data_IF_043619660612
#
_entry.id   IF_043619660612
#
_cell.length_a   1.000
_cell.length_b   1.000
_cell.length_c   1.000
_cell.angle_alpha   90.00
_cell.angle_beta   90.00
_cell.angle_gamma   90.00
#
_symmetry.space_group_name_H-M   'P 1'
#
loop_
_entity.id
_entity.type
_entity.pdbx_description
1 polymer ?
#
# COMPACT_ATOMS: atom_id res chain seq x y z
N UNK A 1 -49.24 46.99 -5.71
CA UNK A 1 -48.42 47.02 -7.21
C UNK A 1 -47.47 48.22 -7.18
N UNK A 2 -46.17 46.78 -6.83
CA UNK A 2 -44.95 46.30 -7.78
C UNK A 2 -43.89 47.79 -8.52
N UNK A 3 -43.03 47.51 -8.62
CA UNK A 3 -42.10 46.63 -8.36
C UNK A 3 -40.62 46.99 -8.16
N UNK A 4 -39.88 46.09 -7.64
CA UNK A 4 -38.50 45.35 -8.40
C UNK A 4 -37.29 46.64 -8.03
N UNK A 5 -36.42 46.48 -6.99
CA UNK A 5 -34.93 46.58 -7.18
C UNK A 5 -34.06 46.35 -8.42
N UNK A 6 -33.31 46.72 -8.41
CA UNK A 6 -32.85 46.34 -10.37
C UNK A 6 -31.15 46.89 -10.07
N UNK A 7 -30.47 46.77 -9.10
CA UNK A 7 -29.14 46.83 -9.01
C UNK A 7 -28.36 46.31 -9.73
N UNK A 8 -27.34 46.83 -10.87
CA UNK A 8 -26.74 46.32 -12.18
C UNK A 8 -24.84 46.72 -11.64
N UNK A 9 -24.61 46.08 -11.00
CA UNK A 9 -23.07 45.76 -10.85
C UNK A 9 -22.43 44.99 -11.62
N UNK A 10 -22.31 45.13 -13.21
CA UNK A 10 -21.16 44.58 -13.51
C UNK A 10 -19.68 44.31 -13.06
N UNK A 11 -19.80 43.04 -12.52
CA UNK A 11 -18.51 42.80 -11.89
C UNK A 11 -17.53 42.10 -13.05
N UNK A 12 -16.47 42.82 -13.10
CA UNK A 12 -15.07 41.85 -14.13
C UNK A 12 -14.82 40.89 -13.46
N UNK A 13 -14.40 40.22 -15.17
CA UNK A 13 -14.02 39.19 -14.92
C UNK A 13 -12.58 39.10 -14.37
N UNK A 14 -12.64 38.46 -12.92
CA UNK A 14 -11.23 38.07 -12.51
C UNK A 14 -10.83 36.55 -13.21
N UNK A 15 -9.75 36.13 -13.47
CA UNK A 15 -9.25 35.25 -14.04
C UNK A 15 -9.04 34.28 -13.65
N UNK A 16 -9.53 32.59 -14.45
CA UNK A 16 -9.54 31.49 -13.76
C UNK A 16 -8.18 31.28 -13.46
N UNK A 17 -7.46 30.36 -12.81
CA UNK A 17 -6.05 30.11 -12.97
C UNK A 17 -5.84 28.83 -13.63
N UNK A 18 -5.12 28.84 -14.29
CA UNK A 18 -5.12 27.40 -15.40
C UNK A 18 -5.02 26.37 -14.70
N UNK A 19 -5.67 25.19 -14.63
CA UNK A 19 -4.66 23.73 -14.39
C UNK A 19 -3.53 23.95 -14.50
N UNK A 20 -1.98 23.57 -14.08
CA UNK A 20 -1.25 23.35 -13.93
C UNK A 20 -0.89 21.51 -14.59
N UNK A 21 -1.15 21.34 -15.58
CA UNK A 21 -0.58 20.14 -15.90
C UNK A 21 0.67 19.79 -15.20
N UNK A 22 0.79 19.04 -14.34
CA UNK A 22 1.93 17.61 -14.02
C UNK A 22 1.93 16.63 -15.24
N UNK A 23 3.09 16.95 -15.81
CA UNK A 23 3.42 15.88 -16.18
C UNK A 23 3.55 14.34 -15.47
N UNK A 24 3.09 13.21 -16.17
CA UNK A 24 2.98 11.87 -15.89
C UNK A 24 4.87 11.68 -15.40
N UNK A 25 4.57 11.16 -14.00
CA UNK A 25 5.89 11.05 -13.54
C UNK A 25 6.55 9.47 -13.88
N UNK A 26 7.16 9.27 -15.13
CA UNK A 26 7.79 8.23 -15.30
C UNK A 26 7.43 7.11 -14.17
N UNK A 27 7.00 6.07 -14.32
CA UNK A 27 6.83 5.02 -13.75
C UNK A 27 8.24 4.29 -13.69
N UNK A 28 8.90 4.42 -12.59
CA UNK A 28 10.08 3.88 -12.49
C UNK A 28 9.83 2.26 -12.48
N UNK A 29 10.32 1.47 -13.47
CA UNK A 29 10.33 0.00 -13.42
C UNK A 29 11.51 -0.30 -12.21
N UNK A 30 10.78 -1.25 -12.05
CA UNK A 30 11.95 -2.47 -10.54
C UNK A 30 13.12 -2.52 -11.43
N UNK A 31 14.46 -1.40 -11.27
CA UNK A 31 15.46 -2.27 -11.75
C UNK A 31 15.68 -3.50 -11.66
N UNK A 32 16.35 -4.30 -13.08
CA UNK A 32 16.56 -5.58 -13.08
C UNK A 32 17.93 -5.62 -12.43
N UNK A 33 17.94 -6.85 -11.83
CA UNK A 33 19.84 -6.98 -10.89
C UNK A 33 20.37 -7.35 -11.33
N UNK A 34 21.79 -6.20 -11.39
CA UNK A 34 23.06 -6.42 -11.95
C UNK A 34 23.30 -7.66 -12.28
N UNK A 35 23.57 -7.97 -13.88
CA UNK A 35 24.36 -8.80 -14.47
C UNK A 35 25.80 -8.93 -13.90
N UNK A 36 26.13 -9.71 -13.51
CA UNK A 36 27.41 -9.97 -12.99
C UNK A 36 28.45 -10.48 -14.28
N UNK A 37 28.81 -9.86 -14.44
CA UNK A 37 30.22 -9.59 -15.46
C UNK A 37 31.02 -10.72 -15.10
N UNK A 38 31.08 -11.91 -15.83
CA UNK A 38 31.84 -12.80 -16.24
C UNK A 38 33.51 -12.10 -16.40
N UNK A 39 34.31 -12.18 -15.29
CA UNK A 39 35.59 -11.55 -15.59
C UNK A 39 36.53 -13.36 -16.18
N UNK A 40 36.43 -13.52 -17.39
CA UNK A 40 37.13 -14.34 -18.07
C UNK A 40 38.98 -14.26 -18.17
N UNK A 41 39.30 -15.17 -17.07
CA UNK A 41 40.91 -15.20 -17.37
C UNK A 41 41.70 -16.67 -17.09
N UNK A 42 42.29 -17.04 -18.69
CA UNK A 42 42.58 -17.96 -19.48
C UNK A 42 44.07 -18.22 -18.81
N UNK A 43 44.74 -18.68 -17.28
CA UNK A 43 45.86 -19.56 -17.73
C UNK A 43 46.20 -20.59 -17.47
N UNK A 44 46.91 -21.08 -18.67
CA UNK A 44 47.14 -22.26 -19.10
C UNK A 44 48.15 -22.86 -18.59
N UNK A 45 48.71 -24.64 -19.25
CA UNK A 45 49.21 -25.40 -18.64
C UNK A 45 49.34 -26.03 -16.96
N UNK A 46 49.82 -27.10 -17.03
CA UNK A 46 49.82 -28.75 -18.51
C UNK A 46 50.11 -29.86 -17.34
N UNK A 47 49.23 -31.15 -17.83
CA UNK A 47 49.87 -32.17 -17.23
C UNK A 47 48.85 -33.31 -16.86
N UNK A 48 48.65 -34.03 -17.90
CA UNK A 48 48.94 -35.44 -17.69
C UNK A 48 47.53 -36.53 -17.81
N UNK A 49 47.37 -37.22 -18.45
CA UNK A 49 46.12 -38.49 -18.90
C UNK A 49 46.08 -39.49 -17.71
N UNK A 50 45.03 -39.80 -17.60
CA UNK A 50 43.63 -40.15 -18.53
C UNK A 50 42.68 -41.26 -17.31
N UNK A 51 41.80 -41.79 -18.03
CA UNK A 51 40.10 -41.20 -17.51
C UNK A 51 39.80 -41.90 -16.29
N UNK A 52 38.85 -42.07 -15.14
CA UNK A 52 37.73 -42.53 -14.42
C UNK A 52 36.75 -41.51 -15.34
N UNK A 53 35.50 -42.77 -16.01
CA UNK A 53 34.74 -42.38 -16.37
C UNK A 53 33.39 -42.79 -15.34
N UNK A 54 33.21 -41.93 -14.33
CA UNK A 54 32.44 -41.83 -13.51
C UNK A 54 31.32 -41.12 -14.17
N UNK A 55 30.30 -41.24 -14.95
CA UNK A 55 29.58 -40.14 -16.08
C UNK A 55 28.92 -39.48 -14.67
N UNK A 56 29.16 -37.82 -15.22
CA UNK A 56 28.50 -37.08 -14.62
C UNK A 56 26.47 -37.54 -14.84
N UNK A 57 26.00 -37.43 -14.18
CA UNK A 57 24.68 -38.14 -14.03
C UNK A 57 23.64 -36.93 -13.10
N UNK A 58 24.56 -35.46 -13.65
CA UNK A 58 23.84 -34.57 -13.19
C UNK A 58 23.37 -33.29 -14.10
N UNK A 59 22.52 -33.91 -15.38
CA UNK A 59 22.17 -33.29 -16.64
C UNK A 59 21.14 -34.32 -17.47
N UNK A 60 20.48 -34.96 -16.78
CA UNK A 60 19.53 -36.00 -17.69
C UNK A 60 18.38 -35.08 -18.21
N UNK A 61 18.16 -34.16 -19.08
CA UNK A 61 16.45 -33.58 -19.78
C UNK A 61 15.67 -33.94 -18.48
N UNK A 62 14.98 -33.46 -18.25
CA UNK A 62 13.58 -33.69 -17.38
C UNK A 62 12.75 -33.57 -18.54
N UNK A 63 11.92 -35.10 -18.55
CA UNK A 63 11.10 -35.36 -19.38
C UNK A 63 10.18 -34.02 -19.34
N UNK A 64 9.23 -33.92 -20.62
CA UNK A 64 8.06 -33.13 -20.89
C UNK A 64 6.99 -33.17 -19.63
N UNK A 65 6.77 -34.19 -18.94
CA UNK A 65 6.33 -34.61 -17.77
C UNK A 65 6.12 -33.57 -16.72
N UNK A 66 7.74 -33.62 -16.39
CA UNK A 66 8.51 -32.59 -14.96
C UNK A 66 8.52 -31.50 -15.11
N UNK A 67 8.69 -31.14 -16.80
CA UNK A 67 8.64 -29.70 -17.51
C UNK A 67 7.30 -28.94 -16.92
N UNK A 68 6.05 -29.92 -17.67
CA UNK A 68 5.08 -29.33 -17.29
C UNK A 68 4.14 -29.21 -15.86
N UNK A 69 4.37 -30.40 -14.82
CA UNK A 69 4.47 -30.40 -13.45
C UNK A 69 5.17 -29.69 -12.84
N UNK A 70 6.10 -28.81 -13.31
CA UNK A 70 7.17 -27.81 -13.02
C UNK A 70 6.57 -26.61 -13.01
N UNK A 71 5.91 -26.21 -14.16
CA UNK A 71 5.87 -25.21 -15.04
C UNK A 71 4.15 -25.01 -14.06
N UNK A 72 2.82 -26.04 -13.66
CA UNK A 72 1.84 -25.62 -12.89
C UNK A 72 2.20 -25.60 -11.74
N UNK A 73 3.50 -25.86 -11.13
CA UNK A 73 4.17 -25.70 -9.43
C UNK A 73 4.27 -23.94 -9.35
N UNK A 74 4.92 -23.48 -10.92
CA UNK A 74 5.49 -22.70 -10.96
C UNK A 74 4.44 -21.44 -10.48
N UNK A 75 3.53 -21.78 -11.37
CA UNK A 75 2.26 -20.73 -11.81
C UNK A 75 1.36 -20.67 -10.77
N UNK A 76 1.27 -21.76 -9.61
CA UNK A 76 0.34 -21.99 -8.63
C UNK A 76 1.13 -20.68 -7.45
N UNK A 77 2.60 -21.36 -7.48
CA UNK A 77 3.13 -20.30 -6.52
C UNK A 77 3.12 -18.63 -6.76
N UNK A 78 3.70 -18.40 -8.12
CA UNK A 78 3.44 -16.67 -8.39
C UNK A 78 1.54 -16.35 -8.06
N UNK A 79 0.16 -17.85 -8.41
CA UNK A 79 -0.70 -16.83 -7.99
C UNK A 79 -0.74 -16.76 -6.38
N UNK A 80 0.01 -17.54 -6.02
CA UNK A 80 -0.42 -17.60 -4.05
C UNK A 80 0.27 -16.59 -4.15
N UNK A 81 1.33 -15.62 -4.41
CA UNK A 81 2.77 -15.00 -3.71
C UNK A 81 1.79 -13.41 -4.51
N UNK A 82 1.04 -13.60 -5.52
CA UNK A 82 0.49 -12.55 -6.14
C UNK A 82 -0.99 -12.58 -4.86
N UNK A 83 -1.80 -13.22 -4.65
CA UNK A 83 -2.51 -13.03 -3.56
C UNK A 83 -2.09 -12.43 -2.26
N UNK A 84 -0.74 -12.97 -1.43
CA UNK A 84 -0.17 -12.51 -0.25
C UNK A 84 0.62 -10.95 -0.41
N UNK A 85 1.11 -11.01 -1.71
CA UNK A 85 1.39 -9.19 -2.30
C UNK A 85 -0.02 -8.32 -1.95
N UNK A 86 -0.95 -8.35 -2.57
CA UNK A 86 -2.11 -8.10 -3.05
C UNK A 86 -2.47 -7.97 -1.27
N UNK A 87 -2.77 -8.58 -0.63
CA UNK A 87 -3.26 -8.22 0.87
C UNK A 87 -2.09 -7.58 1.45
N UNK A 88 -1.21 -7.78 1.42
CA UNK A 88 -0.14 -6.82 1.91
C UNK A 88 0.21 -5.85 1.79
N UNK A 89 -0.37 -5.16 0.47
CA UNK A 89 -0.19 -4.23 -0.31
C UNK A 89 -1.23 -2.97 0.36
N UNK A 90 -2.37 -3.39 0.89
CA UNK A 90 -3.25 -2.61 1.29
C UNK A 90 -3.28 -2.54 2.91
N UNK A 91 -2.45 -3.68 3.50
CA UNK A 91 -1.78 -2.55 4.81
C UNK A 91 -1.34 -1.44 5.15
N UNK A 92 -0.13 -0.49 4.52
CA UNK A 92 0.36 0.24 4.39
C UNK A 92 -0.71 1.95 4.71
N UNK A 93 -1.40 1.67 3.73
CA UNK A 93 -2.61 2.59 3.59
C UNK A 93 -3.42 2.65 4.42
N UNK A 94 -4.15 1.82 5.29
CA UNK A 94 -4.46 1.87 6.55
C UNK A 94 -3.86 2.23 7.55
N UNK A 95 -2.36 1.73 7.82
CA UNK A 95 -2.03 2.18 9.31
C UNK A 95 -1.70 3.42 8.81
N UNK A 96 -1.08 4.09 7.36
CA UNK A 96 -1.58 5.48 7.59
C UNK A 96 -2.26 6.35 7.00
N UNK A 97 -3.64 6.45 7.00
CA UNK A 97 -4.55 6.41 7.56
C UNK A 97 -4.86 6.52 9.28
N UNK A 98 -4.39 5.58 10.06
CA UNK A 98 -4.55 5.57 11.46
C UNK A 98 -3.64 6.35 11.93
N UNK A 99 -2.48 6.34 11.21
CA UNK A 99 -1.80 7.70 11.74
C UNK A 99 -2.21 8.80 12.12
N UNK A 100 -2.50 8.99 10.35
CA UNK A 100 -3.26 10.47 10.19
C UNK A 100 -4.50 10.94 11.40
N UNK A 101 -5.19 9.96 11.26
CA UNK A 101 -6.61 9.94 12.51
C UNK A 101 -5.89 10.86 13.59
N UNK A 102 -4.73 9.71 14.53
CA UNK A 102 -4.12 10.36 15.64
C UNK A 102 -3.61 11.70 15.64
N UNK A 103 -3.14 12.33 14.41
CA UNK A 103 -2.85 13.71 14.20
C UNK A 103 -3.76 14.30 14.42
N UNK A 104 -4.82 14.04 13.70
CA UNK A 104 -5.96 14.79 13.68
C UNK A 104 -7.18 14.94 15.39
N UNK A 105 -6.98 13.60 15.74
CA UNK A 105 -7.62 13.99 17.07
C UNK A 105 -6.82 13.31 17.46
N UNK A 106 -6.16 13.85 19.03
CA UNK A 106 -5.51 13.05 20.40
C UNK A 106 -5.96 12.03 20.80
N UNK A 107 -5.69 10.83 20.10
CA UNK A 107 -6.31 9.40 20.54
C UNK A 107 -4.93 8.52 20.06
N UNK A 108 -5.14 7.64 20.81
CA UNK A 108 -4.54 6.22 20.83
C UNK A 108 -4.52 5.34 19.41
N UNK A 109 -4.06 4.61 19.00
CA UNK A 109 -3.58 3.68 17.51
C UNK A 109 -5.23 2.75 17.75
N UNK A 110 -5.64 2.41 18.52
CA UNK A 110 -6.81 1.73 18.72
C UNK A 110 -8.27 2.55 18.77
N UNK A 111 -8.29 3.70 19.50
CA UNK A 111 -8.76 4.75 18.96
C UNK A 111 -9.34 5.10 17.69
N UNK A 112 -7.95 5.38 17.01
CA UNK A 112 -7.80 5.59 15.98
C UNK A 112 -8.30 4.60 14.79
N UNK A 113 -8.15 3.34 15.42
CA UNK A 113 -8.72 2.13 14.22
C UNK A 113 -10.46 2.47 14.39
N UNK A 114 -10.85 2.36 15.84
CA UNK A 114 -12.55 2.27 15.79
C UNK A 114 -12.96 3.21 15.23
N UNK A 115 -11.78 4.74 15.17
CA UNK A 115 -12.97 6.08 14.21
C UNK A 115 -12.87 5.61 12.90
N UNK A 116 -11.70 4.55 11.90
CA UNK A 116 -11.74 4.05 10.37
C UNK A 116 -12.86 3.06 10.34
N UNK A 117 -13.15 2.37 11.09
CA UNK A 117 -14.26 1.13 11.57
C UNK A 117 -15.37 2.02 11.31
N UNK A 118 -15.55 3.01 12.33
CA UNK A 118 -16.61 3.39 12.06
C UNK A 118 -17.45 4.43 11.18
N UNK A 119 -16.18 5.59 10.40
CA UNK A 119 -16.45 5.80 9.26
C UNK A 119 -16.83 4.90 8.46
N UNK A 120 -16.59 3.95 8.29
CA UNK A 120 -16.65 2.85 6.92
C UNK A 120 -17.87 1.98 6.79
N UNK A 121 -18.38 1.82 8.11
CA UNK A 121 -19.76 1.30 8.34
C UNK A 121 -20.53 2.30 7.88
N UNK A 122 -20.87 3.53 8.65
CA UNK A 122 -21.63 4.52 8.46
C UNK A 122 -21.61 4.84 7.15
N UNK A 123 -20.67 4.99 6.27
CA UNK A 123 -20.27 5.45 4.97
C UNK A 123 -20.94 4.74 3.97
N UNK A 124 -20.79 3.26 4.32
CA UNK A 124 -20.89 1.38 3.68
C UNK A 124 -19.59 1.43 2.43
N UNK A 125 -18.55 2.21 3.06
CA UNK A 125 -17.43 1.52 1.99
C UNK A 125 -16.56 1.44 2.96
N UNK A 126 -16.04 0.55 2.00
CA UNK A 126 -14.58 -0.84 1.95
C UNK A 126 -13.75 0.33 2.92
N UNK A 127 -13.25 -0.25 4.12
CA UNK A 127 -12.22 0.37 5.21
C UNK A 127 -10.95 0.62 4.30
N UNK A 128 -10.17 -0.12 2.94
CA UNK A 128 -9.40 0.63 2.72
C UNK A 128 -9.31 1.72 1.61
N UNK A 129 -11.11 1.30 0.97
CA UNK A 129 -11.13 3.01 -0.20
C UNK A 129 -11.60 4.06 1.50
N UNK A 130 -12.08 3.95 2.56
CA UNK A 130 -11.71 4.73 3.03
C UNK A 130 -10.33 5.61 3.61
N UNK A 131 -9.71 4.87 4.12
CA UNK A 131 -8.24 4.71 4.38
C UNK A 131 -7.28 5.54 3.12
N UNK A 132 -7.72 5.04 1.71
CA UNK A 132 -7.06 5.58 0.64
C UNK A 132 -7.67 7.27 0.71
N UNK A 133 -8.79 7.03 0.80
CA UNK A 133 -9.75 8.53 0.42
C UNK A 133 -9.06 9.27 1.66
N UNK A 134 -8.90 9.11 2.40
CA UNK A 134 -8.15 10.22 3.70
C UNK A 134 -6.95 10.32 3.24
N UNK A 135 -6.01 9.39 2.69
CA UNK A 135 -4.34 9.82 2.13
C UNK A 135 -4.58 10.62 0.93
N UNK A 136 -5.40 10.31 0.34
CA UNK A 136 -5.58 11.42 -1.07
C UNK A 136 -6.29 12.92 -0.64
N UNK A 137 -6.84 12.50 -0.18
CA UNK A 137 -7.73 13.79 0.56
C UNK A 137 -6.13 14.91 1.24
N UNK A 138 -5.44 14.35 1.90
CA UNK A 138 -4.37 15.24 2.16
C UNK A 138 -3.50 15.87 1.40
N UNK A 139 -3.55 14.70 0.41
CA UNK A 139 -2.70 15.03 -1.32
C UNK A 139 -3.74 16.03 -1.78
N UNK A 140 -4.62 16.62 -1.35
CA UNK A 140 -5.57 17.43 -2.27
C UNK A 140 -6.72 16.83 -2.98
N UNK A 141 -6.89 15.78 -3.09
CA UNK A 141 -7.90 15.11 -4.21
C UNK A 141 -9.15 14.85 -3.28
N UNK A 142 -10.39 14.96 -4.08
CA UNK A 142 -11.80 15.07 -3.54
C UNK A 142 -12.11 13.85 -2.48
N UNK A 143 -12.26 13.96 -1.46
CA UNK A 143 -12.90 12.84 -0.53
C UNK A 143 -14.10 12.85 -0.82
N UNK A 144 -14.91 11.19 -0.70
CA UNK A 144 -16.41 11.27 -1.40
C UNK A 144 -17.16 11.87 0.21
N UNK A 145 -18.18 12.77 -0.19
CA UNK A 145 -19.05 13.70 0.80
C UNK A 145 -19.49 12.63 1.77
N UNK A 146 -19.68 11.41 2.07
CA UNK A 146 -20.38 10.44 2.94
C UNK A 146 -19.29 9.80 4.29
N UNK A 147 -17.86 9.80 3.47
CA UNK A 147 -16.78 9.40 4.31
C UNK A 147 -16.38 11.12 5.20
N UNK A 148 -16.27 12.32 3.97
CA UNK A 148 -16.09 13.35 4.46
C UNK A 148 -17.09 13.51 5.89
N UNK A 149 -18.21 13.07 6.04
CA UNK A 149 -19.15 14.16 7.10
C UNK A 149 -18.92 12.70 8.08
N UNK A 150 -19.09 11.52 7.96
CA UNK A 150 -18.94 10.67 9.20
C UNK A 150 -17.69 10.74 9.53
N UNK A 151 -16.08 11.02 9.18
CA UNK A 151 -14.87 11.25 9.48
C UNK A 151 -15.22 12.79 10.57
N UNK A 152 -16.01 13.64 9.89
CA UNK A 152 -16.16 15.48 10.74
C UNK A 152 -16.37 14.62 11.93
N UNK A 153 -17.94 13.73 12.10
CA UNK A 153 -18.43 13.91 13.62
C UNK A 153 -17.57 12.87 13.97
N UNK A 154 -17.08 11.56 13.64
CA UNK A 154 -16.21 10.94 14.50
C UNK A 154 -15.27 11.17 15.09
N UNK A 155 -14.40 12.28 14.71
CA UNK A 155 -12.94 13.32 14.99
C UNK A 155 -13.97 14.15 15.96
N UNK A 156 -15.09 14.25 15.99
CA UNK A 156 -15.25 15.63 17.02
C UNK A 156 -15.77 14.74 18.71
N UNK A 157 -16.59 13.24 17.83
CA UNK A 157 -16.65 12.72 19.14
C UNK A 157 -15.37 12.29 19.96
N UNK A 158 -14.41 11.93 19.16
CA UNK A 158 -13.50 12.04 20.15
C UNK A 158 -12.78 12.70 20.98
N UNK A 159 -12.68 13.93 20.35
CA UNK A 159 -11.98 15.58 20.81
C UNK A 159 -12.98 15.52 21.42
N UNK A 160 -14.27 15.80 21.96
CA UNK A 160 -15.39 16.23 23.01
C UNK A 160 -15.44 14.76 23.99
N UNK A 161 -14.99 13.48 24.37
CA UNK A 161 -15.02 12.77 24.72
C UNK A 161 -14.09 12.43 26.09
N UNK A 162 -13.80 13.17 27.59
CA UNK A 162 -13.18 12.69 28.22
C UNK A 162 -11.62 11.85 28.55
N UNK A 163 -10.81 12.07 28.49
CA UNK A 163 -9.88 11.51 27.84
C UNK A 163 -9.30 10.42 28.35
N UNK A 164 -9.91 9.09 27.80
CA UNK A 164 -8.93 7.66 28.28
C UNK A 164 -7.04 7.64 27.50
N UNK A 165 -6.95 8.83 28.02
CA UNK A 165 -5.18 8.85 27.70
C UNK A 165 -4.88 7.79 28.31
N UNK A 166 -4.43 7.02 28.27
CA UNK A 166 -3.65 6.12 28.70
C UNK A 166 -4.05 4.57 29.38
N UNK A 167 -4.48 3.89 28.56
CA UNK A 167 -5.23 2.03 28.99
C UNK A 167 -4.81 1.45 27.68
N UNK A 168 -3.84 1.69 26.83
CA UNK A 168 -2.99 0.86 26.17
C UNK A 168 -2.02 0.57 26.98
N UNK A 169 -2.12 -0.94 27.42
CA UNK A 169 -1.67 -1.74 28.40
C UNK A 169 -0.79 -2.70 27.17
N UNK A 170 0.25 -2.79 28.18
CA UNK A 170 1.48 -3.64 26.74
C UNK A 170 0.43 -5.15 25.94
N UNK A 171 0.36 -4.58 24.48
CA UNK A 171 -0.01 -5.59 23.53
C UNK A 171 1.08 -6.71 23.42
N UNK A 172 2.07 -6.35 24.04
CA UNK A 172 3.36 -7.09 23.64
C UNK A 172 3.60 -8.26 24.64
N UNK A 173 2.52 -8.82 25.56
CA UNK A 173 2.86 -10.54 26.25
C UNK A 173 2.56 -11.84 24.99
N UNK A 174 2.09 -11.36 24.03
CA UNK A 174 2.40 -12.88 23.26
C UNK A 174 3.43 -13.40 22.65
N UNK A 175 4.21 -12.54 22.85
CA UNK A 175 5.73 -13.26 22.01
C UNK A 175 6.58 -13.58 23.12
N UNK A 176 6.63 -13.57 24.38
CA UNK A 176 7.74 -13.78 25.23
C UNK A 176 7.60 -15.71 25.80
N UNK A 177 5.91 -15.66 25.57
CA UNK A 177 5.93 -17.39 25.96
C UNK A 177 6.26 -18.30 25.08
N UNK A 178 6.91 -18.43 23.80
CA UNK A 178 7.22 -19.46 22.59
C UNK A 178 8.67 -19.70 23.14
N UNK A 179 9.84 -18.75 23.69
CA UNK A 179 10.94 -18.91 24.08
C UNK A 179 11.40 -20.11 25.18
N UNK A 180 10.49 -20.51 26.00
CA UNK A 180 11.24 -21.21 27.26
C UNK A 180 10.81 -22.86 27.02
#
# INVERSE_FOLDING_TARGET
>A
MSAATGSARTSALAGCPRPRTVPPGEATAPAAPPAHRAECEPAAADGDAEPDRSADSGDAPLSAREREELTARIDALETEVGQLREALASRPVIDQARGMVMALAPCDAEAAWQVLVRVSQHSNVKLRSVAAALVSGAEGAAVPKPVRKHLATALREVRTAPGRRGRSGPSDRRELRAQR
#
